data_IF_651121271401
#
_entry.id   IF_651121271401
#
_cell.length_a   1.000
_cell.length_b   1.000
_cell.length_c   1.000
_cell.angle_alpha   90.00
_cell.angle_beta   90.00
_cell.angle_gamma   90.00
#
_symmetry.space_group_name_H-M   'P 1'
#
loop_
_entity.id
_entity.type
_entity.pdbx_description
1 polymer ?
#
# COMPACT_ATOMS: atom_id res chain seq x y z
N UNK A 1 41.46 -15.94 -16.11
CA UNK A 1 42.12 -15.15 -14.73
C UNK A 1 41.69 -14.17 -14.92
N UNK A 2 41.06 -13.16 -15.72
CA UNK A 2 41.12 -11.89 -15.55
C UNK A 2 39.67 -11.52 -14.92
N UNK A 3 38.82 -13.03 -15.01
CA UNK A 3 37.39 -12.75 -14.51
C UNK A 3 37.25 -12.11 -12.99
N UNK A 4 37.84 -11.88 -12.06
CA UNK A 4 37.63 -11.65 -10.93
C UNK A 4 37.61 -10.04 -10.99
N UNK A 5 37.92 -9.19 -12.48
CA UNK A 5 37.51 -7.79 -12.20
C UNK A 5 36.05 -7.96 -12.17
N UNK A 6 35.69 -8.74 -13.16
CA UNK A 6 34.04 -9.06 -13.20
C UNK A 6 33.51 -8.77 -12.35
N UNK A 7 33.86 -9.67 -11.47
CA UNK A 7 33.24 -9.87 -9.82
C UNK A 7 33.36 -8.01 -9.07
N UNK A 8 34.40 -8.07 -9.48
CA UNK A 8 34.44 -6.40 -8.72
C UNK A 8 33.11 -5.39 -8.69
N UNK A 9 33.37 -5.37 -10.34
CA UNK A 9 32.10 -4.70 -11.27
C UNK A 9 31.17 -4.87 -10.91
N UNK A 10 30.44 -6.39 -10.47
CA UNK A 10 29.26 -6.56 -9.85
C UNK A 10 28.96 -6.14 -8.28
N UNK A 11 30.16 -6.59 -7.80
CA UNK A 11 30.01 -5.28 -6.47
C UNK A 11 29.77 -4.33 -6.09
N UNK A 12 30.16 -3.28 -7.08
CA UNK A 12 30.04 -2.05 -6.87
C UNK A 12 28.61 -1.78 -7.25
N UNK A 13 28.12 -2.45 -8.37
CA UNK A 13 26.68 -2.41 -8.94
C UNK A 13 25.38 -2.46 -7.91
N UNK A 14 25.90 -3.75 -6.91
CA UNK A 14 24.94 -4.01 -5.75
C UNK A 14 25.17 -3.18 -4.65
N UNK A 15 26.29 -2.56 -4.18
CA UNK A 15 26.09 -1.54 -3.49
C UNK A 15 25.25 -0.32 -3.90
N UNK A 16 25.20 0.19 -5.17
CA UNK A 16 24.31 1.19 -5.43
C UNK A 16 22.73 0.73 -6.17
N UNK A 17 22.24 0.07 -5.30
CA UNK A 17 21.02 -1.24 -5.73
C UNK A 17 20.01 -0.08 -4.78
N UNK A 18 19.40 0.35 -5.55
CA UNK A 18 18.53 1.06 -4.46
C UNK A 18 17.43 0.26 -3.77
N UNK A 19 16.65 0.50 -2.31
CA UNK A 19 16.48 -0.23 -1.46
C UNK A 19 14.48 -0.41 -2.04
N UNK A 20 13.80 -1.22 -2.42
CA UNK A 20 12.66 -1.62 -2.65
C UNK A 20 11.70 -1.03 -1.49
N UNK A 21 10.70 0.37 -2.01
CA UNK A 21 9.69 0.07 -1.39
C UNK A 21 9.12 -0.74 -0.58
N UNK A 22 8.99 -0.40 0.37
CA UNK A 22 8.12 -1.07 1.17
C UNK A 22 6.41 -1.53 1.18
N UNK A 23 6.21 -3.18 0.81
CA UNK A 23 5.06 -3.40 0.77
C UNK A 23 4.24 -3.92 1.59
N UNK A 24 3.06 -3.50 1.58
CA UNK A 24 1.97 -3.89 2.76
C UNK A 24 0.31 -4.29 2.38
N UNK A 25 -0.01 -5.25 2.56
CA UNK A 25 -1.59 -5.47 1.95
C UNK A 25 -2.44 -4.89 3.45
N UNK A 26 -3.24 -4.80 2.83
CA UNK A 26 -5.13 -4.07 3.35
C UNK A 26 -6.31 -5.43 2.93
N UNK A 27 -6.64 -6.03 3.87
CA UNK A 27 -7.70 -7.17 3.16
C UNK A 27 -8.74 -6.33 3.87
N UNK A 28 -9.64 -6.57 2.34
CA UNK A 28 -11.21 -6.19 2.76
C UNK A 28 -12.02 -7.04 2.76
N UNK A 29 -12.30 -7.66 4.31
CA UNK A 29 -13.25 -9.27 3.95
C UNK A 29 -14.19 -8.88 5.38
N UNK A 30 -15.52 -9.59 5.39
CA UNK A 30 -16.82 -9.30 5.96
C UNK A 30 -16.84 -8.15 6.41
N UNK A 31 -16.82 -6.74 5.56
CA UNK A 31 -16.87 -5.36 5.42
C UNK A 31 -16.41 -5.07 6.57
N UNK A 32 -14.77 -5.01 6.60
CA UNK A 32 -14.13 -4.58 7.38
C UNK A 32 -12.64 -4.53 6.88
N UNK A 33 -11.90 -3.53 6.83
CA UNK A 33 -10.34 -3.15 6.52
C UNK A 33 -9.95 -4.02 7.75
N UNK A 34 -8.80 -4.96 7.26
CA UNK A 34 -7.75 -5.75 8.13
C UNK A 34 -6.26 -5.17 7.93
N UNK A 35 -5.28 -5.06 8.18
CA UNK A 35 -5.83 -4.50 9.67
C UNK A 35 -6.53 -2.87 9.07
N UNK A 36 -7.14 -2.69 10.48
CA UNK A 36 -8.00 -1.53 10.25
C UNK A 36 -7.33 -0.19 10.66
N UNK A 37 -5.88 -0.69 11.37
CA UNK A 37 -5.72 0.97 11.54
C UNK A 37 -3.35 0.18 11.47
N UNK A 38 -2.79 1.11 10.21
CA UNK A 38 -1.80 0.86 10.40
C UNK A 38 -0.92 1.54 10.25
N UNK A 39 0.39 1.51 10.46
CA UNK A 39 1.28 2.59 10.92
C UNK A 39 2.53 2.41 9.70
N UNK A 40 2.86 3.02 8.72
CA UNK A 40 3.84 3.00 7.53
C UNK A 40 4.71 3.59 7.44
N UNK A 41 5.91 3.74 6.94
CA UNK A 41 6.91 4.89 6.60
C UNK A 41 6.43 5.60 5.70
N UNK A 42 7.10 6.58 5.15
CA UNK A 42 6.40 7.86 3.93
C UNK A 42 7.36 6.95 2.62
N UNK A 43 6.66 6.75 1.57
CA UNK A 43 6.85 6.11 0.21
C UNK A 43 6.71 4.21 0.11
N UNK A 44 5.98 3.91 1.35
CA UNK A 44 5.33 2.44 1.97
C UNK A 44 4.13 2.30 0.97
N UNK A 45 4.11 1.62 -0.42
CA UNK A 45 3.19 1.08 -1.33
C UNK A 45 2.05 -0.32 -0.44
N UNK A 46 1.01 0.53 -0.33
CA UNK A 46 -0.17 -0.24 -0.01
C UNK A 46 -1.00 -0.89 -0.90
N UNK A 47 -1.47 -1.97 -0.60
CA UNK A 47 -2.48 -2.73 -1.41
C UNK A 47 -3.55 -3.16 -1.23
N UNK A 48 -4.60 -2.51 -1.68
CA UNK A 48 -5.92 -2.93 -0.83
C UNK A 48 -6.61 -4.09 -1.70
N UNK A 49 -7.09 -5.16 -0.91
CA UNK A 49 -7.86 -6.38 -1.90
C UNK A 49 -9.06 -6.47 -1.26
N UNK A 50 -10.27 -6.54 -2.59
CA UNK A 50 -11.29 -7.15 -1.81
C UNK A 50 -12.08 -8.59 -1.75
N UNK A 51 -11.95 -8.75 -1.04
CA UNK A 51 -11.84 -10.47 -0.20
C UNK A 51 -13.38 -10.81 -0.36
N UNK A 52 -14.54 -9.68 -0.56
CA UNK A 52 -15.73 -9.93 -0.01
C UNK A 52 -16.32 -10.18 -1.32
N UNK A 53 -17.98 -10.64 -1.59
CA UNK A 53 -18.28 -11.19 -2.50
C UNK A 53 -19.35 -9.73 -2.92
N UNK A 54 -19.18 -8.82 -2.67
CA UNK A 54 -19.85 -7.84 -2.73
C UNK A 54 -18.65 -6.70 -3.16
N UNK A 55 -19.21 -5.22 -3.91
CA UNK A 55 -17.96 -4.43 -4.06
C UNK A 55 -17.38 -3.43 -2.90
N UNK A 56 -16.50 -3.29 -2.76
CA UNK A 56 -15.64 -2.15 -2.01
C UNK A 56 -15.23 -1.38 -2.64
N UNK A 57 -14.75 0.09 -1.68
CA UNK A 57 -13.99 1.07 -2.42
C UNK A 57 -13.31 1.44 -1.23
N UNK A 58 -11.56 2.02 -1.56
CA UNK A 58 -11.13 3.27 -0.43
C UNK A 58 -11.18 4.67 -0.92
N UNK A 59 -11.74 5.54 -0.08
CA UNK A 59 -12.14 6.68 -0.39
C UNK A 59 -10.75 7.42 0.72
N UNK A 60 -10.15 8.50 1.07
CA UNK A 60 -9.85 9.48 1.61
C UNK A 60 -10.96 10.33 2.02
N UNK A 61 -10.66 10.35 3.62
CA UNK A 61 -11.77 11.03 4.08
C UNK A 61 -11.63 12.82 3.74
N UNK A 62 -10.62 12.87 3.32
CA UNK A 62 -10.48 14.24 2.78
C UNK A 62 -10.66 14.70 1.00
N UNK A 63 -11.18 13.68 1.10
CA UNK A 63 -11.22 13.20 -0.79
C UNK A 63 -10.04 13.29 -1.74
N UNK A 64 -9.16 13.04 -1.17
CA UNK A 64 -7.61 13.42 -1.98
C UNK A 64 -7.56 12.32 -2.80
N UNK A 65 -8.14 11.06 -2.40
CA UNK A 65 -8.13 10.07 -3.66
C UNK A 65 -9.23 8.73 -3.15
N UNK A 66 -9.55 8.49 -4.59
CA UNK A 66 -10.26 7.01 -3.86
C UNK A 66 -10.19 6.35 -4.59
N UNK A 67 -10.84 5.25 -4.63
CA UNK A 67 -10.06 3.59 -5.73
C UNK A 67 -11.80 3.93 -6.50
N UNK A 68 -11.37 3.22 -7.79
CA UNK A 68 -12.89 2.46 -8.40
C UNK A 68 -13.65 1.83 -7.20
N UNK A 69 -15.03 1.55 -7.32
CA UNK A 69 -15.16 0.25 -7.07
C UNK A 69 -14.49 -1.12 -6.99
N UNK A 70 -14.38 -1.87 -6.34
CA UNK A 70 -13.28 -3.54 -6.38
C UNK A 70 -14.61 -4.39 -6.61
N UNK A 71 -14.26 -4.89 -7.21
CA UNK A 71 -15.32 -6.43 -7.35
C UNK A 71 -14.31 -7.25 -6.42
N UNK A 72 -14.75 -8.66 -6.61
CA UNK A 72 -14.11 -9.63 -5.59
C UNK A 72 -12.56 -10.15 -6.19
N UNK A 73 -11.93 -9.95 -5.65
CA UNK A 73 -10.69 -10.11 -5.83
C UNK A 73 -9.47 -9.00 -6.18
N UNK A 74 -10.72 -7.64 -6.99
CA UNK A 74 -9.66 -7.11 -7.37
C UNK A 74 -9.46 -5.93 -6.16
N UNK A 75 -7.83 -5.44 -6.70
CA UNK A 75 -7.23 -4.43 -5.88
C UNK A 75 -6.97 -3.28 -6.56
N UNK A 76 -6.61 -1.91 -5.14
CA UNK A 76 -5.94 -1.16 -5.27
C UNK A 76 -4.83 -0.79 -4.51
N UNK A 77 -4.07 -0.33 -5.34
CA UNK A 77 -2.26 -0.27 -5.16
C UNK A 77 -2.44 1.90 -4.83
N UNK A 78 -1.59 1.74 -3.75
CA UNK A 78 -1.04 3.35 -3.47
C UNK A 78 -0.19 3.44 -2.78
N UNK A 79 0.88 4.06 -3.19
CA UNK A 79 2.13 4.60 -2.26
C UNK A 79 1.68 6.14 -1.93
N UNK A 80 2.06 5.97 -0.39
CA UNK A 80 2.33 7.02 0.35
C UNK A 80 2.66 7.39 1.21
N UNK A 81 3.43 8.96 0.64
CA UNK A 81 4.29 9.67 0.54
C UNK A 81 4.33 10.40 1.37
N UNK A 82 3.88 10.85 1.32
CA UNK A 82 3.33 11.80 2.47
C UNK A 82 2.99 11.31 4.17
N UNK A 83 3.92 11.90 5.47
CA UNK A 83 3.70 11.61 6.64
C UNK A 83 2.46 12.52 7.05
N UNK A 84 1.71 11.81 7.60
CA UNK A 84 0.30 12.31 8.61
C UNK A 84 -0.74 11.46 8.64
N UNK A 85 -1.45 11.69 8.95
CA UNK A 85 -2.67 10.31 9.46
C UNK A 85 -3.94 10.39 8.13
N UNK A 86 -3.72 9.39 8.14
CA UNK A 86 -5.27 9.43 6.81
C UNK A 86 -5.83 8.63 7.32
N UNK A 87 -7.27 9.18 7.34
CA UNK A 87 -8.43 8.55 7.57
C UNK A 87 -9.25 8.03 5.99
N UNK A 88 -9.97 6.97 6.08
CA UNK A 88 -10.44 6.28 5.20
C UNK A 88 -11.50 5.50 5.36
N UNK A 89 -12.33 5.09 4.22
CA UNK A 89 -13.38 4.75 4.42
C UNK A 89 -14.26 3.79 3.35
N UNK A 90 -14.74 3.02 3.27
CA UNK A 90 -15.74 2.50 1.95
C UNK A 90 -16.46 3.29 1.27
N UNK A 91 -16.53 3.88 0.25
CA UNK A 91 -17.16 4.72 -0.62
C UNK A 91 -18.88 4.24 -0.53
N UNK A 92 -19.08 2.97 -0.64
CA UNK A 92 -20.58 1.90 -0.59
C UNK A 92 -21.19 1.62 0.90
N UNK A 93 -20.05 2.19 1.81
CA UNK A 93 -20.51 1.63 3.23
C UNK A 93 -19.55 2.40 4.15
N UNK A 94 -20.26 3.66 4.26
CA UNK A 94 -19.24 4.78 4.88
C UNK A 94 -19.03 4.59 6.38
N UNK A 95 -19.20 3.93 7.05
CA UNK A 95 -19.26 2.92 8.53
C UNK A 95 -17.95 1.61 8.76
N UNK A 96 -17.63 1.46 7.59
CA UNK A 96 -16.14 0.68 7.01
C UNK A 96 -15.66 1.53 7.11
N UNK A 97 -14.44 2.06 8.06
CA UNK A 97 -13.50 2.61 8.12
C UNK A 97 -12.07 2.36 8.96
N UNK A 98 -11.30 2.91 8.22
CA UNK A 98 -9.86 2.50 8.29
C UNK A 98 -9.06 3.84 8.45
N UNK A 99 -7.33 3.46 9.26
CA UNK A 99 -6.65 4.42 9.31
C UNK A 99 -5.67 4.47 9.04
N UNK A 100 -4.82 5.31 8.15
CA UNK A 100 -3.07 4.59 7.90
C UNK A 100 -2.34 6.31 8.51
N UNK A 101 -1.03 5.58 9.38
CA UNK A 101 -0.57 6.81 10.41
C UNK A 101 1.03 6.47 9.25
N UNK A 102 1.50 7.85 8.39
CA UNK A 102 2.26 7.56 8.22
C UNK A 102 3.58 8.39 8.53
N UNK A 103 4.61 7.76 8.72
CA UNK A 103 5.98 8.46 9.26
C UNK A 103 7.13 8.55 8.73
N UNK A 104 7.34 9.71 8.94
CA UNK A 104 8.84 10.73 8.19
C UNK A 104 9.94 8.97 7.63
#
# INVERSE_FOLDING_TARGET
MTSRVFGIALLVALGFSPASAEQVKVSIDNFTFNPAELTVKAGTVITFENGDDIPHSVVDADSKFHSPPLDTGEKFTKSFDVAGEINYACGLHPHMKGKIIVTP
#
